data_IF_533164656582
#
_entry.id   IF_533164656582
#
_cell.length_a   1.000
_cell.length_b   1.000
_cell.length_c   1.000
_cell.angle_alpha   90.00
_cell.angle_beta   90.00
_cell.angle_gamma   90.00
#
_symmetry.space_group_name_H-M   'P 1'
#
loop_
_entity.id
_entity.type
_entity.pdbx_description
1 polymer ?
#
# COMPACT_ATOMS: atom_id res chain seq x y z
N UNK A 1 72.82 -29.65 31.49
CA UNK A 1 72.73 -28.49 31.33
C UNK A 1 71.10 -28.53 31.63
N UNK A 2 69.93 -28.08 32.09
CA UNK A 2 69.04 -28.19 32.35
C UNK A 2 68.37 -26.91 32.46
N UNK A 3 67.54 -25.63 31.36
CA UNK A 3 67.03 -25.52 30.97
C UNK A 3 65.80 -24.73 31.82
N UNK A 4 65.46 -24.11 32.73
CA UNK A 4 64.77 -23.71 33.68
C UNK A 4 63.46 -22.44 33.18
N UNK A 5 62.76 -22.77 32.62
CA UNK A 5 61.54 -22.21 32.04
C UNK A 5 60.90 -21.75 32.97
N UNK A 6 60.39 -19.94 33.42
CA UNK A 6 60.38 -19.57 33.96
C UNK A 6 58.62 -19.04 33.75
N UNK A 7 58.00 -19.91 34.29
CA UNK A 7 56.25 -19.37 34.43
C UNK A 7 55.79 -18.21 34.95
N UNK A 8 55.58 -17.29 33.86
CA UNK A 8 54.97 -15.86 34.85
C UNK A 8 53.21 -16.13 35.60
N UNK A 9 52.90 -15.84 36.52
CA UNK A 9 51.43 -15.88 36.85
C UNK A 9 50.71 -14.80 35.97
N UNK A 10 49.32 -15.42 35.55
CA UNK A 10 48.59 -15.26 34.44
C UNK A 10 47.62 -13.79 36.14
N UNK A 11 47.48 -12.54 35.50
CA UNK A 11 47.10 -11.36 36.58
C UNK A 11 45.43 -11.75 36.37
N UNK A 12 44.52 -12.31 37.51
CA UNK A 12 43.58 -12.59 37.29
C UNK A 12 42.44 -11.72 36.44
N UNK A 13 42.47 -10.55 36.62
CA UNK A 13 42.07 -9.11 36.06
C UNK A 13 41.73 -9.18 34.38
N UNK A 14 42.53 -9.98 33.38
CA UNK A 14 42.77 -9.91 32.38
C UNK A 14 42.02 -11.09 31.77
N UNK A 15 41.59 -12.11 32.66
CA UNK A 15 40.77 -13.82 32.59
C UNK A 15 39.47 -12.97 32.56
N UNK A 16 38.76 -12.37 33.47
CA UNK A 16 37.52 -12.01 34.01
C UNK A 16 37.14 -10.95 32.90
N UNK A 17 38.22 -9.80 31.78
CA UNK A 17 37.99 -8.81 31.16
C UNK A 17 37.58 -9.56 29.67
N UNK A 18 38.71 -10.76 29.30
CA UNK A 18 38.32 -11.67 28.39
C UNK A 18 36.98 -12.77 28.06
N UNK A 19 36.99 -12.98 29.44
CA UNK A 19 35.41 -13.88 29.91
C UNK A 19 34.24 -12.96 29.70
N UNK A 20 34.20 -12.09 29.88
CA UNK A 20 33.00 -10.85 29.61
C UNK A 20 32.60 -10.52 28.39
N UNK A 21 33.65 -10.34 27.74
CA UNK A 21 33.35 -9.73 26.19
C UNK A 21 33.34 -10.87 25.13
N UNK A 22 33.45 -12.31 25.48
CA UNK A 22 33.63 -13.80 24.59
C UNK A 22 31.76 -14.12 25.01
N UNK A 23 31.77 -13.59 25.86
CA UNK A 23 30.09 -13.36 25.93
C UNK A 23 28.88 -12.66 25.38
N UNK A 24 29.25 -11.14 25.58
CA UNK A 24 28.16 -10.45 25.13
C UNK A 24 28.42 -10.16 23.53
N UNK A 25 29.75 -10.43 23.44
CA UNK A 25 29.76 -10.28 21.76
C UNK A 25 29.03 -10.92 20.67
N UNK A 26 28.98 -12.35 21.27
CA UNK A 26 27.78 -13.22 20.51
C UNK A 26 26.68 -13.17 20.70
N UNK A 27 26.03 -12.70 21.84
CA UNK A 27 24.63 -12.37 22.49
C UNK A 27 24.28 -10.95 21.99
N UNK A 28 24.70 -9.72 21.68
CA UNK A 28 24.48 -8.66 20.23
C UNK A 28 24.62 -8.94 19.18
N UNK A 29 25.80 -10.09 18.97
CA UNK A 29 25.89 -10.67 17.06
C UNK A 29 24.16 -10.95 16.97
N UNK A 30 23.54 -11.91 18.23
CA UNK A 30 22.38 -12.90 17.75
C UNK A 30 21.18 -11.97 17.49
N UNK A 31 21.27 -11.02 18.30
CA UNK A 31 20.53 -9.77 18.68
C UNK A 31 20.29 -8.92 17.15
N UNK A 32 20.94 -8.95 16.73
CA UNK A 32 21.46 -7.89 15.55
C UNK A 32 20.72 -8.91 14.11
N UNK A 33 21.57 -10.34 14.41
CA UNK A 33 21.25 -10.95 13.45
C UNK A 33 19.19 -11.60 13.30
N UNK A 34 18.81 -11.93 14.34
CA UNK A 34 17.50 -11.99 14.59
C UNK A 34 16.68 -10.92 14.08
N UNK A 35 17.31 -9.55 14.16
CA UNK A 35 16.12 -8.47 13.30
C UNK A 35 16.28 -8.47 11.93
N UNK A 36 17.74 -8.76 11.86
CA UNK A 36 17.77 -8.82 9.76
C UNK A 36 17.09 -10.03 9.18
N UNK A 37 16.88 -11.30 9.73
CA UNK A 37 16.17 -12.04 9.39
C UNK A 37 14.37 -12.40 9.48
N UNK A 38 13.71 -11.48 10.15
CA UNK A 38 12.57 -10.93 10.35
C UNK A 38 12.44 -10.16 8.81
N UNK A 39 13.30 -8.58 8.77
CA UNK A 39 13.39 -8.17 7.86
C UNK A 39 13.57 -8.53 6.29
N UNK A 40 13.98 -9.60 5.75
CA UNK A 40 14.45 -10.17 4.46
C UNK A 40 13.04 -10.75 4.00
N UNK A 41 12.11 -11.37 4.98
CA UNK A 41 10.71 -12.12 4.44
C UNK A 41 9.65 -11.00 3.92
N UNK A 42 9.52 -9.68 4.37
CA UNK A 42 8.54 -8.54 3.93
C UNK A 42 9.07 -8.19 3.05
N UNK A 43 10.15 -7.72 2.27
CA UNK A 43 10.37 -7.27 0.94
C UNK A 43 10.08 -7.82 -0.04
N UNK A 44 10.75 -9.75 0.37
CA UNK A 44 10.52 -10.78 -0.97
C UNK A 44 9.07 -10.69 -1.64
N UNK A 45 8.41 -11.22 -0.32
CA UNK A 45 6.78 -11.14 -0.57
C UNK A 45 6.02 -10.29 -1.12
N UNK A 46 6.32 -8.53 -0.97
CA UNK A 46 5.65 -7.41 -1.84
C UNK A 46 6.27 -7.49 -3.00
N UNK A 47 7.38 -7.83 -3.09
CA UNK A 47 7.72 -7.83 -5.02
C UNK A 47 7.11 -8.85 -5.54
N UNK A 48 6.32 -10.18 -5.08
CA UNK A 48 5.68 -11.61 -5.74
C UNK A 48 4.20 -10.40 -5.71
N UNK A 49 3.87 -9.87 -4.68
CA UNK A 49 2.40 -9.24 -4.95
C UNK A 49 2.25 -8.09 -5.57
N UNK A 50 3.03 -7.13 -5.95
CA UNK A 50 3.43 -5.97 -6.56
C UNK A 50 3.04 -6.78 -8.78
N UNK A 51 4.06 -7.97 -8.22
CA UNK A 51 3.92 -8.75 -9.92
C UNK A 51 2.51 -9.37 -10.11
N UNK A 52 1.79 -9.89 -9.36
CA UNK A 52 0.57 -9.99 -9.16
C UNK A 52 -0.38 -9.08 -9.60
N UNK A 53 -0.37 -7.88 -8.89
CA UNK A 53 -1.29 -6.58 -8.83
C UNK A 53 -1.19 -6.02 -10.39
N UNK A 54 -0.13 -6.19 -11.20
CA UNK A 54 0.01 -6.02 -12.53
C UNK A 54 -0.23 -7.21 -13.60
N UNK A 55 -0.27 -8.63 -13.03
CA UNK A 55 -0.93 -9.59 -13.95
C UNK A 55 -2.09 -9.75 -13.13
N UNK A 56 -3.15 -9.65 -13.25
CA UNK A 56 -4.52 -9.91 -12.95
C UNK A 56 -5.57 -9.16 -13.56
N UNK A 57 -6.90 -9.44 -12.76
CA UNK A 57 -7.94 -9.15 -13.79
C UNK A 57 -8.56 -8.36 -12.70
N UNK A 58 -9.54 -7.45 -13.29
CA UNK A 58 -10.16 -5.76 -12.62
C UNK A 58 -11.36 -6.01 -13.10
N UNK A 59 -12.14 -5.02 -11.99
CA UNK A 59 -13.81 -4.86 -12.59
C UNK A 59 -13.87 -3.51 -12.55
N UNK A 60 -14.11 -2.74 -13.82
CA UNK A 60 -14.29 -1.75 -14.60
C UNK A 60 -15.82 -1.85 -15.16
N UNK A 61 -16.79 -0.77 -14.68
CA UNK A 61 -18.27 -0.77 -14.97
C UNK A 61 -18.57 -2.61 -15.41
N UNK A 62 -18.51 -3.16 -14.58
CA UNK A 62 -18.89 -4.52 -14.64
C UNK A 62 -18.07 -5.35 -16.76
N UNK A 63 -17.02 -4.67 -16.66
CA UNK A 63 -16.66 -5.71 -17.72
C UNK A 63 -14.77 -6.25 -16.44
N UNK A 64 -14.67 -7.44 -16.92
CA UNK A 64 -13.54 -7.85 -16.55
C UNK A 64 -12.03 -7.30 -17.26
N UNK A 65 -11.40 -6.38 -16.74
CA UNK A 65 -10.31 -6.16 -17.59
C UNK A 65 -8.44 -6.85 -16.85
N UNK A 66 -8.40 -7.84 -17.85
CA UNK A 66 -7.15 -8.50 -17.82
C UNK A 66 -6.18 -7.68 -18.28
N UNK A 67 -5.19 -7.19 -17.52
CA UNK A 67 -4.01 -6.59 -17.05
C UNK A 67 -3.08 -7.48 -17.64
N UNK A 68 -2.03 -7.41 -18.13
CA UNK A 68 -0.98 -7.92 -18.71
C UNK A 68 0.36 -6.79 -18.14
N UNK A 69 1.44 -7.13 -17.27
CA UNK A 69 2.46 -6.21 -17.20
C UNK A 69 1.83 -4.96 -16.77
N UNK A 70 0.51 -4.63 -16.43
CA UNK A 70 0.06 -3.67 -15.61
C UNK A 70 -0.78 -2.81 -16.57
N UNK A 71 -1.24 -3.05 -18.05
CA UNK A 71 -1.52 -2.66 -19.19
C UNK A 71 -2.47 -3.37 -19.75
N UNK A 72 -3.96 -2.75 -20.30
CA UNK A 72 -4.91 -3.59 -21.30
C UNK A 72 -4.55 -2.83 -22.32
N UNK A 73 -4.89 -3.21 -23.24
CA UNK A 73 -5.38 -2.39 -24.54
C UNK A 73 -6.15 -3.30 -25.70
N UNK A 74 -7.60 -2.88 -25.52
CA UNK A 74 -8.73 -3.59 -26.80
C UNK A 74 -9.06 -2.70 -27.45
N UNK A 75 -10.21 -3.35 -28.59
CA UNK A 75 -11.03 -2.38 -29.73
C UNK A 75 -12.64 -2.40 -28.48
N UNK A 76 -12.71 -1.22 -28.50
CA UNK A 76 -14.62 -0.93 -27.94
C UNK A 76 -15.42 -1.75 -28.47
N UNK A 77 -15.37 -1.96 -29.69
CA UNK A 77 -16.28 -2.87 -30.76
C UNK A 77 -15.60 -3.65 -31.54
N UNK A 78 -15.76 -4.57 -32.01
CA UNK A 78 -15.00 -5.15 -33.19
C UNK A 78 -15.30 -4.20 -34.37
N UNK A 79 -13.57 -3.98 -35.14
CA UNK A 79 -13.23 -2.95 -35.89
C UNK A 79 -13.44 -1.63 -35.94
N UNK A 80 -13.47 -0.88 -34.39
CA UNK A 80 -13.10 0.12 -33.70
C UNK A 80 -11.75 0.95 -34.28
N UNK A 81 -12.05 1.93 -34.51
CA UNK A 81 -10.78 2.95 -35.04
C UNK A 81 -10.18 3.35 -33.02
N UNK A 82 -11.19 3.49 -32.53
CA UNK A 82 -10.16 3.88 -31.27
C UNK A 82 -10.47 2.84 -30.22
N UNK A 83 -9.27 2.79 -29.67
CA UNK A 83 -9.30 1.46 -28.41
C UNK A 83 -9.31 1.92 -26.87
N UNK A 84 -9.84 1.25 -26.22
CA UNK A 84 -9.83 0.78 -24.62
C UNK A 84 -8.41 0.95 -24.22
N UNK A 85 -7.76 1.58 -23.41
CA UNK A 85 -6.75 1.55 -22.35
C UNK A 85 -7.09 1.65 -21.15
N UNK A 86 -6.17 0.46 -20.77
CA UNK A 86 -6.29 0.52 -18.80
C UNK A 86 -5.05 0.04 -18.71
N UNK A 87 -4.14 1.27 -17.41
CA UNK A 87 -3.34 1.03 -17.01
C UNK A 87 -3.39 0.97 -15.75
N UNK A 88 -2.44 0.52 -14.74
CA UNK A 88 -2.33 0.51 -13.13
C UNK A 88 -1.18 1.38 -13.07
N UNK A 89 -1.33 2.56 -12.04
CA UNK A 89 -0.65 3.54 -12.35
C UNK A 89 0.14 3.48 -10.98
N UNK A 90 1.55 4.12 -10.67
CA UNK A 90 2.14 4.00 -9.66
C UNK A 90 1.61 4.06 -8.21
N UNK A 91 0.52 4.49 -8.54
CA UNK A 91 -0.61 4.98 -7.13
C UNK A 91 -1.32 3.20 -6.53
N UNK A 92 -0.28 3.07 -5.22
CA UNK A 92 -1.30 1.81 -4.55
C UNK A 92 -0.75 2.47 -3.30
N UNK A 93 -1.51 1.36 -2.21
CA UNK A 93 -0.82 1.65 -1.02
C UNK A 93 -1.57 -0.17 -0.55
N UNK A 94 -0.55 -0.96 0.32
CA UNK A 94 -0.79 -1.98 0.97
C UNK A 94 -1.05 -1.64 2.54
N UNK A 95 -1.83 -2.66 3.02
CA UNK A 95 -2.76 -2.27 4.32
C UNK A 95 -3.33 -3.73 4.59
N UNK A 96 -4.26 -3.80 5.97
CA UNK A 96 -4.87 -4.48 6.36
C UNK A 96 -6.56 -3.39 5.84
N UNK A 97 -6.82 -3.80 4.87
CA UNK A 97 -8.65 -3.21 4.28
C UNK A 97 -9.55 -3.79 4.93
N UNK A 98 -9.94 -5.03 5.17
CA UNK A 98 -10.82 -6.20 5.81
C UNK A 98 -10.79 -6.51 6.81
N UNK A 99 -9.60 -6.03 7.91
CA UNK A 99 -9.48 -6.86 9.14
C UNK A 99 -9.42 -8.20 9.88
N UNK A 100 -8.72 -9.01 8.66
CA UNK A 100 -8.34 -10.57 8.51
C UNK A 100 -6.85 -10.04 9.06
N UNK A 101 -5.97 -9.35 8.99
CA UNK A 101 -4.93 -9.03 9.69
C UNK A 101 -3.68 -9.45 8.75
N UNK A 102 -4.13 -10.33 7.19
CA UNK A 102 -3.44 -10.12 6.00
C UNK A 102 -3.39 -8.59 5.25
N UNK A 103 -2.33 -8.71 4.40
CA UNK A 103 -1.98 -7.58 3.80
C UNK A 103 -2.66 -7.33 2.33
N UNK A 104 -3.80 -6.39 2.33
CA UNK A 104 -4.65 -6.31 1.16
C UNK A 104 -3.93 -5.05 0.20
N UNK A 105 -4.58 -4.77 -0.55
CA UNK A 105 -3.88 -3.07 -1.48
C UNK A 105 -5.22 -2.51 -2.12
N UNK A 106 -4.61 -1.20 -1.89
CA UNK A 106 -5.46 -0.73 -2.87
C UNK A 106 -4.64 0.33 -4.24
N UNK A 107 -5.03 0.68 -5.80
CA UNK A 107 -4.29 0.57 -6.39
C UNK A 107 -5.19 1.72 -7.28
N UNK A 108 -5.12 2.74 -7.88
CA UNK A 108 -5.53 3.33 -8.69
C UNK A 108 -5.44 2.77 -10.10
N UNK A 109 -6.74 2.51 -11.15
CA UNK A 109 -6.42 2.54 -11.84
C UNK A 109 -6.40 3.14 -13.00
N UNK A 110 -5.98 4.07 -14.37
CA UNK A 110 -6.34 5.14 -15.39
C UNK A 110 -6.74 3.92 -16.63
N UNK A 111 -8.07 5.22 -17.06
CA UNK A 111 -9.28 4.51 -18.01
C UNK A 111 -8.86 5.60 -18.75
N UNK A 112 -9.00 4.86 -20.51
CA UNK A 112 -8.86 5.78 -21.62
C UNK A 112 -10.05 5.16 -22.46
N UNK A 113 -11.13 5.45 -22.68
CA UNK A 113 -11.98 5.09 -23.54
C UNK A 113 -12.15 5.29 -24.98
N UNK A 114 -10.79 5.72 -25.04
CA UNK A 114 -10.94 6.23 -27.36
C UNK A 114 -11.92 7.72 -27.25
N UNK A 115 -11.52 8.01 -26.35
CA UNK A 115 -11.91 10.07 -26.31
C UNK A 115 -10.74 10.45 -25.87
N UNK A 116 -11.17 11.97 -25.51
CA UNK A 116 -10.51 12.49 -24.85
C UNK A 116 -10.12 12.73 -23.38
N UNK A 117 -10.76 12.08 -22.70
CA UNK A 117 -10.76 12.19 -21.09
C UNK A 117 -9.74 10.61 -20.71
N UNK A 118 -9.70 11.34 -19.19
CA UNK A 118 -8.65 10.00 -18.95
C UNK A 118 -9.56 9.54 -17.10
N UNK A 119 -10.06 8.61 -17.10
CA UNK A 119 -10.48 8.41 -15.86
C UNK A 119 -10.02 7.63 -15.13
N UNK A 120 -9.85 7.96 -12.98
CA UNK A 120 -9.00 7.66 -12.18
C UNK A 120 -10.22 6.91 -11.25
N UNK A 121 -9.57 5.39 -11.28
CA UNK A 121 -10.25 4.32 -10.73
C UNK A 121 -9.75 4.43 -9.43
N UNK A 122 -10.26 4.42 -8.36
CA UNK A 122 -9.72 3.24 -7.04
C UNK A 122 -10.93 2.09 -7.07
N UNK A 123 -9.24 1.15 -6.84
CA UNK A 123 -9.68 0.18 -6.86
C UNK A 123 -9.43 -1.12 -5.46
N UNK A 124 -9.98 -1.82 -4.51
CA UNK A 124 -9.27 -2.45 -3.97
C UNK A 124 -9.22 -3.65 -3.96
N UNK A 125 -8.01 -4.79 -3.65
CA UNK A 125 -7.39 -5.95 -3.94
C UNK A 125 -7.67 -6.18 -2.73
N UNK A 126 -8.40 -7.33 -2.64
CA UNK A 126 -8.51 -8.28 -1.05
C UNK A 126 -7.78 -9.08 -0.99
N UNK A 127 -6.56 -10.28 -0.55
CA UNK A 127 -5.97 -10.88 -0.31
C UNK A 127 -6.44 -11.89 0.82
N UNK A 128 -7.39 -13.15 -0.41
CA UNK A 128 -8.01 -14.15 0.28
C UNK A 128 -6.91 -15.49 -0.04
N UNK A 129 -6.73 -16.27 1.26
CA UNK A 129 -5.50 -17.53 1.22
C UNK A 129 -4.43 -16.95 0.19
N UNK A 130 -4.39 -17.55 -0.99
CA UNK A 130 -3.24 -17.42 -2.04
C UNK A 130 -3.57 -16.20 -3.45
N UNK A 131 -4.72 -15.88 -3.01
CA UNK A 131 -5.46 -15.31 -4.81
C UNK A 131 -5.52 -14.45 -4.31
N UNK A 132 -5.44 -12.61 -5.41
CA UNK A 132 -5.85 -11.72 -5.09
C UNK A 132 -7.37 -11.32 -5.80
N UNK A 133 -7.79 -10.76 -5.25
CA UNK A 133 -9.48 -10.55 -5.36
C UNK A 133 -10.04 -8.78 -5.81
N UNK A 134 -9.81 -8.37 -6.70
CA UNK A 134 -10.15 -7.42 -7.34
C UNK A 134 -11.74 -6.95 -6.71
N UNK A 135 -12.15 -5.83 -6.30
CA UNK A 135 -13.49 -5.24 -6.26
C UNK A 135 -13.68 -4.40 -6.44
N UNK A 136 -14.99 -3.96 -7.03
CA UNK A 136 -15.72 -2.64 -7.52
C UNK A 136 -14.81 -1.67 -7.43
N UNK A 137 -14.73 -0.94 -8.43
CA UNK A 137 -13.94 -0.16 -8.65
C UNK A 137 -14.74 1.51 -8.32
N UNK A 138 -14.21 2.73 -7.65
CA UNK A 138 -15.12 3.58 -7.57
C UNK A 138 -13.66 4.55 -8.31
N UNK A 139 -15.03 5.75 -9.28
CA UNK A 139 -14.85 6.19 -9.86
C UNK A 139 -13.92 7.96 -9.07
N UNK A 140 -12.83 8.21 -9.24
CA UNK A 140 -12.21 9.46 -8.31
C UNK A 140 -12.49 10.92 -9.25
N UNK A 141 -12.36 10.37 -10.49
CA UNK A 141 -12.80 12.04 -11.57
C UNK A 141 -12.28 11.85 -13.00
N UNK A 142 -12.10 12.74 -13.87
CA UNK A 142 -11.58 12.41 -14.84
C UNK A 142 -10.25 13.69 -15.12
N UNK A 143 -9.11 13.28 -15.35
CA UNK A 143 -7.93 13.83 -15.06
C UNK A 143 -7.11 14.59 -14.07
N UNK A 144 -7.28 13.54 -12.82
CA UNK A 144 -7.01 14.49 -11.68
C UNK A 144 -5.70 14.27 -11.41
N UNK A 145 -5.06 14.88 -10.33
CA UNK A 145 -3.63 14.65 -9.80
C UNK A 145 -3.75 14.08 -8.71
N UNK A 146 -2.98 12.84 -8.66
CA UNK A 146 -2.95 12.24 -7.19
C UNK A 146 -2.32 13.18 -6.39
N UNK A 147 -2.10 13.14 -4.66
CA UNK A 147 -1.52 13.74 -4.24
C UNK A 147 -0.85 12.91 -3.10
N UNK A 148 -1.88 11.72 -2.25
CA UNK A 148 -1.59 10.91 -1.44
C UNK A 148 -2.60 9.90 -1.63
N UNK A 149 -2.28 8.93 -0.93
CA UNK A 149 -2.92 7.53 -0.76
C UNK A 149 -2.49 6.62 0.07
N UNK A 150 -3.17 6.46 0.98
CA UNK A 150 -2.47 5.55 2.28
C UNK A 150 -3.61 4.36 2.67
N UNK A 151 -3.59 3.25 3.75
CA UNK A 151 -4.61 3.28 4.58
C UNK A 151 -3.92 3.02 5.42
N UNK A 152 -4.76 3.66 6.78
CA UNK A 152 -4.37 3.85 8.18
C UNK A 152 -5.64 2.86 9.14
N UNK A 153 -5.86 2.23 10.08
CA UNK A 153 -6.60 1.45 10.83
C UNK A 153 -8.27 1.47 9.92
N UNK A 154 -7.79 0.58 8.65
CA UNK A 154 -8.73 -0.21 8.10
C UNK A 154 -9.21 0.99 6.95
N UNK A 155 -9.12 2.02 7.36
CA UNK A 155 -9.51 2.77 6.65
C UNK A 155 -8.71 3.58 5.43
N UNK A 156 -9.03 3.30 4.22
CA UNK A 156 -8.39 4.49 2.41
C UNK A 156 -8.76 5.66 3.04
N UNK A 157 -7.51 6.17 3.24
CA UNK A 157 -7.36 7.80 2.90
C UNK A 157 -6.82 8.16 1.41
N UNK A 158 -7.61 8.91 0.61
CA UNK A 158 -6.70 9.45 -0.35
C UNK A 158 -7.05 11.08 -0.46
N UNK A 159 -6.32 11.98 -1.37
CA UNK A 159 -5.87 13.01 -1.71
C UNK A 159 -5.92 13.32 -2.87
N UNK A 160 -6.44 14.19 -3.77
CA UNK A 160 -6.37 14.35 -5.30
C UNK A 160 -6.70 15.95 -5.61
N UNK A 161 -6.14 16.19 -6.66
CA UNK A 161 -6.56 17.75 -7.25
C UNK A 161 -7.45 17.44 -8.51
N UNK A 162 -8.26 18.14 -8.23
CA UNK A 162 -9.47 18.06 -9.93
C UNK A 162 -9.97 19.39 -10.16
N UNK A 163 -9.80 19.26 -11.17
CA UNK A 163 -11.01 20.50 -12.13
C UNK A 163 -11.78 20.89 -11.71
N UNK A 164 -12.00 22.55 -11.41
CA UNK A 164 -13.03 23.42 -10.88
C UNK A 164 -14.45 23.08 -12.30
N UNK A 165 -15.39 23.65 -11.49
CA UNK A 165 -16.67 23.33 -12.48
C UNK A 165 -15.90 24.59 -13.63
N UNK A 166 -15.50 25.84 -13.71
CA UNK A 166 -15.35 26.99 -14.53
C UNK A 166 -13.92 26.76 -14.82
N UNK A 167 -13.06 25.33 -14.79
CA UNK A 167 -11.70 25.22 -14.86
C UNK A 167 -11.66 24.26 -16.23
N UNK A 168 -10.88 24.87 -17.09
CA UNK A 168 -10.48 24.06 -18.59
C UNK A 168 -9.47 22.96 -18.33
N UNK A 169 -10.26 21.83 -19.16
CA UNK A 169 -9.98 20.54 -18.94
C UNK A 169 -8.08 20.33 -19.27
N UNK A 170 -7.75 21.45 -20.14
CA UNK A 170 -6.35 21.67 -20.46
C UNK A 170 -5.38 22.17 -19.83
N UNK A 171 -5.88 23.39 -18.67
CA UNK A 171 -4.71 23.09 -17.21
C UNK A 171 -5.01 22.02 -16.45
N UNK A 172 -3.35 22.23 -15.29
CA UNK A 172 -3.09 21.63 -14.01
C UNK A 172 -4.82 21.49 -13.27
N UNK A 173 -5.34 20.30 -12.83
CA UNK A 173 -6.06 20.24 -11.87
C UNK A 173 -5.98 21.38 -10.25
N UNK A 174 -6.58 22.05 -10.14
CA UNK A 174 -6.15 23.20 -8.81
C UNK A 174 -7.26 22.63 -7.71
N UNK A 175 -8.30 21.77 -7.39
CA UNK A 175 -9.14 21.97 -6.62
C UNK A 175 -8.55 20.89 -6.01
N UNK A 176 -8.09 20.73 -4.69
CA UNK A 176 -7.78 19.53 -3.27
C UNK A 176 -8.92 19.01 -2.87
N UNK A 177 -9.32 17.53 -3.09
CA UNK A 177 -10.55 16.68 -2.97
C UNK A 177 -9.61 15.66 -1.82
N UNK A 178 -10.77 15.49 -0.57
CA UNK A 178 -9.95 14.61 0.35
C UNK A 178 -11.31 13.37 0.29
N UNK A 179 -11.03 11.81 0.37
CA UNK A 179 -11.65 11.28 0.31
C UNK A 179 -11.60 10.14 1.22
N UNK A 180 -12.46 9.29 2.26
CA UNK A 180 -12.10 8.63 2.95
C UNK A 180 -13.01 7.17 2.82
N UNK A 181 -12.89 6.30 2.54
CA UNK A 181 -13.40 5.24 2.17
C UNK A 181 -12.64 3.59 3.24
N UNK A 182 -13.99 2.79 3.73
CA UNK A 182 -14.06 1.62 4.59
C UNK A 182 -14.21 0.56 3.62
N UNK A 183 -13.62 -0.71 3.28
CA UNK A 183 -14.35 -1.61 3.03
C UNK A 183 -15.53 -1.93 3.52
N UNK A 184 -16.88 -2.48 3.07
CA UNK A 184 -18.28 -3.14 4.30
C UNK A 184 -18.83 -3.50 2.76
N UNK A 185 -19.04 -4.92 3.21
CA UNK A 185 -20.09 -6.01 2.49
C UNK A 185 -19.17 -6.05 1.63
N UNK A 186 -18.14 -6.24 1.22
CA UNK A 186 -17.42 -6.00 -0.37
C UNK A 186 -17.37 -5.13 -1.00
N UNK A 187 -17.76 -3.63 -0.50
CA UNK A 187 -17.87 -2.34 -1.37
C UNK A 187 -17.04 -1.34 -0.69
N UNK A 188 -16.54 -0.38 -1.55
CA UNK A 188 -16.24 0.69 -0.80
C UNK A 188 -17.40 1.72 -0.65
N UNK A 189 -17.36 1.82 1.11
CA UNK A 189 -17.71 2.96 1.53
C UNK A 189 -17.10 4.23 2.37
N UNK A 190 -17.60 5.34 1.03
CA UNK A 190 -17.40 6.67 1.54
C UNK A 190 -17.47 7.36 3.11
N UNK A 191 -16.69 7.34 3.93
CA UNK A 191 -16.53 7.57 5.33
C UNK A 191 -16.74 9.04 5.37
N UNK A 192 -18.22 9.97 5.68
CA UNK A 192 -17.95 11.33 5.61
C UNK A 192 -17.87 11.59 7.53
N UNK A 193 -16.70 12.29 7.59
CA UNK A 193 -16.28 13.03 8.59
C UNK A 193 -17.05 14.02 9.25
N UNK A 194 -18.15 14.03 8.87
CA UNK A 194 -19.58 15.05 9.40
C UNK A 194 -19.79 14.41 11.19
N UNK A 195 -19.29 13.54 11.78
CA UNK A 195 -19.37 12.81 12.71
C UNK A 195 -19.06 13.41 14.15
N UNK A 196 -17.94 14.27 13.82
CA UNK A 196 -18.05 15.19 15.02
C UNK A 196 -19.35 15.13 15.90
N UNK A 197 -19.86 14.91 16.42
CA UNK A 197 -20.95 14.77 17.15
C UNK A 197 -21.15 16.16 18.27
N UNK A 198 -21.82 16.80 17.44
CA UNK A 198 -22.53 18.10 18.48
C UNK A 198 -23.39 17.26 19.60
N UNK A 199 -23.87 16.39 19.46
CA UNK A 199 -24.18 15.44 20.33
C UNK A 199 -23.94 15.05 21.67
N UNK A 200 -22.38 14.60 21.22
CA UNK A 200 -21.51 14.02 22.74
C UNK A 200 -21.19 15.90 23.24
N UNK A 201 -20.85 16.80 22.55
CA UNK A 201 -20.35 17.87 23.06
C UNK A 201 -21.51 18.46 23.90
N UNK A 202 -22.62 18.34 23.72
CA UNK A 202 -23.90 18.85 24.33
C UNK A 202 -24.50 18.02 25.59
N UNK A 203 -23.94 16.65 25.26
CA UNK A 203 -24.62 15.68 26.24
C UNK A 203 -23.51 15.73 27.73
N UNK A 204 -22.52 16.18 27.65
CA UNK A 204 -21.68 16.42 28.98
C UNK A 204 -21.26 17.83 29.49
N UNK A 205 -22.98 18.46 29.13
CA UNK A 205 -22.74 19.69 29.76
C UNK A 205 -24.10 20.23 30.42
N UNK A 206 -24.39 19.48 30.87
CA UNK A 206 -25.56 19.15 32.17
C UNK A 206 -24.93 18.62 33.31
N UNK A 207 -24.78 19.54 34.30
CA UNK A 207 -24.96 18.95 35.59
C UNK A 207 -24.97 20.29 36.39
#
# INVERSE_FOLDING_TARGET
MTENKSSRPIRPYIIYVKLTYFITLPVLIILLVTESCHHSGRRFSNRVFLRQLSNMEYKLDNRIIPLEKGVYSGEILPGAASTINVKLSEWLALGDINGDKQSDAVVVLIHNAGGSGTFHYLVPVVKDSDNLCALDAVLLGDRISMVSLNIENQQINIVYLKHGSEEAMSTPPSREIQRHFRLQDHALTEVNDKSLNVAAILSGYSR
#
